data_IF_396029031576
#
_entry.id   IF_396029031576
#
_cell.length_a   1.000
_cell.length_b   1.000
_cell.length_c   1.000
_cell.angle_alpha   90.00
_cell.angle_beta   90.00
_cell.angle_gamma   90.00
#
_symmetry.space_group_name_H-M   'P 1'
#
loop_
_entity.id
_entity.type
_entity.pdbx_description
1 polymer ?
#
# COMPACT_ATOMS: atom_id res chain seq x y z
N UNK A 1 37.72 -30.88 0.77
CA UNK A 1 37.60 -30.13 -0.92
C UNK A 1 36.78 -30.52 -1.35
N UNK A 2 35.36 -30.04 -1.35
CA UNK A 2 34.31 -29.86 -2.14
C UNK A 2 34.34 -28.86 -3.11
N UNK A 3 34.37 -28.58 -4.37
CA UNK A 3 34.42 -27.36 -5.08
C UNK A 3 32.71 -27.32 -5.16
N UNK A 4 32.54 -26.09 -4.64
CA UNK A 4 31.08 -25.55 -4.96
C UNK A 4 31.54 -25.31 -6.05
N UNK A 5 30.56 -26.19 -7.36
CA UNK A 5 30.23 -25.41 -8.87
C UNK A 5 29.85 -23.75 -8.63
N UNK A 6 30.40 -23.35 -9.38
CA UNK A 6 29.81 -21.40 -9.24
C UNK A 6 28.71 -21.98 -9.99
N UNK A 7 27.29 -21.97 -9.32
CA UNK A 7 26.41 -21.68 -9.88
C UNK A 7 25.46 -20.80 -10.94
N UNK A 8 25.43 -20.67 -12.11
CA UNK A 8 24.75 -19.79 -12.43
C UNK A 8 24.28 -18.59 -12.45
N UNK A 9 24.84 -17.34 -12.34
CA UNK A 9 24.16 -15.97 -11.57
C UNK A 9 23.10 -15.93 -11.69
N UNK A 10 22.55 -16.37 -13.41
CA UNK A 10 21.25 -16.43 -13.65
C UNK A 10 20.65 -17.81 -13.35
N UNK A 11 20.84 -18.54 -12.71
CA UNK A 11 20.20 -19.16 -11.87
C UNK A 11 18.88 -18.87 -11.32
N UNK A 12 18.18 -19.37 -11.42
CA UNK A 12 16.90 -18.62 -11.18
C UNK A 12 16.64 -19.86 -9.41
N UNK A 13 16.45 -19.17 -8.50
CA UNK A 13 15.93 -19.35 -6.86
C UNK A 13 14.33 -19.68 -6.96
N UNK A 14 14.12 -20.33 -7.06
CA UNK A 14 12.93 -21.06 -6.65
C UNK A 14 12.33 -21.81 -5.32
N UNK A 15 11.48 -20.75 -4.48
CA UNK A 15 11.19 -21.62 -3.12
C UNK A 15 9.56 -21.72 -3.49
N UNK A 16 9.00 -22.98 -3.39
CA UNK A 16 7.53 -23.59 -3.42
C UNK A 16 6.71 -23.68 -2.02
N UNK A 17 5.89 -23.42 -1.73
CA UNK A 17 4.80 -23.14 -0.64
C UNK A 17 3.93 -23.73 -0.73
N UNK A 18 3.48 -25.16 -0.45
CA UNK A 18 2.22 -25.98 -0.89
C UNK A 18 1.26 -25.55 0.29
N UNK A 19 1.39 -25.11 1.31
CA UNK A 19 0.20 -24.32 2.19
C UNK A 19 0.45 -22.83 2.97
N UNK A 20 -0.12 -21.48 2.83
CA UNK A 20 -0.50 -21.61 1.51
C UNK A 20 0.12 -21.53 0.37
N UNK A 21 -0.87 -22.15 -0.59
CA UNK A 21 -0.48 -22.43 -2.19
C UNK A 21 0.73 -21.00 -2.71
N UNK A 22 2.26 -21.07 -2.97
CA UNK A 22 2.74 -20.44 -3.18
C UNK A 22 4.16 -20.51 -3.92
N UNK A 23 4.37 -19.12 -4.88
CA UNK A 23 5.91 -19.58 -5.47
C UNK A 23 6.44 -18.27 -5.43
N UNK A 24 7.78 -18.30 -4.98
CA UNK A 24 8.70 -17.47 -4.88
C UNK A 24 9.68 -17.49 -5.93
N UNK A 25 10.43 -15.89 -6.86
CA UNK A 25 11.44 -16.46 -7.93
C UNK A 25 12.60 -15.50 -7.64
N UNK A 26 13.42 -15.19 -7.59
CA UNK A 26 14.57 -14.43 -8.00
C UNK A 26 16.23 -15.24 -8.16
N UNK A 27 17.07 -14.60 -8.46
CA UNK A 27 18.16 -15.18 -9.08
C UNK A 27 19.64 -14.49 -8.33
N UNK A 28 20.61 -14.95 -7.84
CA UNK A 28 21.60 -14.55 -7.40
C UNK A 28 22.37 -12.79 -8.19
N UNK A 29 21.99 -13.00 -9.88
CA UNK A 29 22.04 -11.23 -10.35
C UNK A 29 21.25 -10.45 -9.61
N UNK A 30 19.51 -11.20 -9.73
CA UNK A 30 18.84 -10.23 -9.08
C UNK A 30 19.13 -9.59 -7.40
N UNK A 31 19.46 -10.68 -6.59
CA UNK A 31 20.04 -10.14 -5.61
C UNK A 31 21.20 -9.13 -4.84
N UNK A 32 21.87 -9.11 -6.45
CA UNK A 32 22.92 -7.89 -6.68
C UNK A 32 22.92 -7.16 -7.02
N UNK A 33 21.57 -6.95 -8.01
CA UNK A 33 20.89 -5.74 -8.33
C UNK A 33 19.89 -4.99 -7.64
N UNK A 34 19.38 -5.67 -6.80
CA UNK A 34 18.50 -5.01 -5.48
C UNK A 34 19.59 -4.27 -4.55
N UNK A 35 21.09 -5.16 -4.07
CA UNK A 35 21.73 -4.96 -3.28
C UNK A 35 22.20 -3.36 -3.52
N UNK A 36 22.64 -3.60 -4.51
CA UNK A 36 23.15 -2.32 -5.70
C UNK A 36 22.20 -0.84 -5.53
N UNK A 37 21.19 -0.98 -5.91
CA UNK A 37 19.83 -0.10 -5.86
C UNK A 37 19.64 0.40 -4.82
N UNK A 38 19.42 -0.32 -3.84
CA UNK A 38 18.24 0.33 -2.73
C UNK A 38 18.73 1.02 -2.11
N UNK A 39 19.90 1.09 -2.18
CA UNK A 39 20.64 2.15 -1.30
C UNK A 39 20.80 3.92 -1.64
N UNK A 40 20.30 4.00 -2.42
CA UNK A 40 20.58 4.97 -3.35
C UNK A 40 18.93 5.37 -3.91
N UNK A 41 17.94 4.50 -4.00
CA UNK A 41 16.76 4.28 -5.31
C UNK A 41 15.82 4.08 -4.55
N UNK A 42 14.68 4.26 -4.34
CA UNK A 42 13.24 3.37 -4.72
C UNK A 42 13.19 2.31 -4.87
N UNK A 43 12.75 1.59 -3.95
CA UNK A 43 12.00 0.53 -4.34
C UNK A 43 10.48 0.13 -4.41
N UNK A 44 10.21 -1.16 -4.77
CA UNK A 44 8.46 -0.38 -5.29
C UNK A 44 8.02 -2.13 -4.60
N UNK A 45 7.26 -2.01 -3.76
CA UNK A 45 6.50 -3.86 -4.00
C UNK A 45 4.93 -3.13 -4.41
N UNK A 46 4.67 -4.09 -5.52
CA UNK A 46 3.44 -3.63 -5.77
C UNK A 46 2.85 -5.09 -5.98
N UNK A 47 1.32 -5.29 -6.03
CA UNK A 47 0.26 -6.39 -5.65
C UNK A 47 -0.45 -6.50 -6.91
N UNK A 48 -0.64 -7.48 -7.78
CA UNK A 48 -1.47 -7.36 -8.92
C UNK A 48 -2.29 -8.73 -8.39
N UNK A 49 -3.88 -8.50 -8.24
CA UNK A 49 -4.66 -9.54 -8.32
C UNK A 49 -5.22 -10.27 -9.30
N UNK A 50 -5.01 -9.87 -10.54
CA UNK A 50 -5.71 -10.48 -11.81
C UNK A 50 -5.47 -10.40 -12.76
N UNK A 51 -4.10 -11.69 -12.97
CA UNK A 51 -3.22 -11.65 -14.17
C UNK A 51 -3.64 -13.17 -14.77
N UNK A 52 -4.22 -14.07 -13.28
CA UNK A 52 -4.64 -15.64 -12.97
C UNK A 52 -5.83 -15.19 -13.59
N UNK A 53 -6.32 -15.80 -14.46
CA UNK A 53 -7.99 -16.09 -14.63
C UNK A 53 -8.51 -17.43 -13.44
N UNK A 54 -9.65 -16.96 -13.25
CA UNK A 54 -10.18 -17.73 -12.59
C UNK A 54 -10.75 -19.03 -12.87
N UNK A 55 -10.35 -20.18 -12.29
CA UNK A 55 -10.93 -21.38 -13.15
C UNK A 55 -12.42 -21.47 -12.47
N UNK A 56 -13.34 -22.71 -13.11
CA UNK A 56 -14.66 -22.56 -13.02
C UNK A 56 -14.74 -23.30 -11.37
N UNK A 57 -15.14 -22.58 -10.33
CA UNK A 57 -15.01 -23.02 -8.84
C UNK A 57 -13.99 -22.84 -7.86
N UNK A 58 -13.17 -21.96 -8.63
CA UNK A 58 -12.16 -21.63 -7.03
C UNK A 58 -12.62 -20.01 -6.47
N UNK A 59 -12.39 -19.94 -5.07
CA UNK A 59 -13.12 -18.99 -4.76
C UNK A 59 -11.90 -17.71 -4.53
N UNK A 60 -10.69 -17.59 -4.54
CA UNK A 60 -9.87 -16.54 -4.61
C UNK A 60 -8.91 -16.21 -5.80
N UNK A 61 -8.91 -15.19 -6.13
CA UNK A 61 -7.74 -14.72 -6.88
C UNK A 61 -6.66 -15.16 -6.51
N UNK A 62 -5.51 -14.96 -7.40
CA UNK A 62 -3.97 -15.52 -7.53
C UNK A 62 -3.44 -13.99 -7.35
N UNK A 63 -2.36 -13.71 -6.69
CA UNK A 63 -1.69 -12.70 -6.68
C UNK A 63 -0.75 -12.72 -6.78
N UNK A 64 -0.40 -11.52 -7.97
CA UNK A 64 1.54 -11.54 -8.21
C UNK A 64 1.95 -10.27 -7.19
N UNK A 65 2.90 -10.40 -6.15
CA UNK A 65 3.82 -9.73 -5.90
C UNK A 65 5.16 -9.62 -6.73
N UNK A 66 5.21 -8.24 -6.63
CA UNK A 66 6.93 -7.94 -7.46
C UNK A 66 7.40 -6.64 -6.62
N UNK A 67 8.44 -7.21 -5.87
CA UNK A 67 9.76 -6.06 -5.61
C UNK A 67 10.58 -5.57 -7.07
N UNK A 68 10.10 -4.57 -6.93
CA UNK A 68 10.98 -3.61 -7.90
C UNK A 68 11.99 -2.69 -8.02
N UNK A 69 13.23 -2.43 -8.49
CA UNK A 69 14.08 -1.23 -8.71
C UNK A 69 13.97 -1.12 -9.97
N UNK A 70 14.38 0.09 -9.32
CA UNK A 70 14.62 1.20 -10.93
C UNK A 70 15.98 0.11 -11.88
N UNK A 71 16.13 0.20 -13.00
CA UNK A 71 17.21 0.15 -14.00
C UNK A 71 17.96 0.37 -14.10
N UNK A 72 19.47 0.73 -14.01
CA UNK A 72 20.96 1.15 -13.75
C UNK A 72 20.96 2.05 -14.74
N UNK A 73 20.52 2.04 -16.13
CA UNK A 73 20.14 2.69 -17.31
C UNK A 73 18.75 3.61 -17.00
N UNK A 74 19.35 4.71 -17.32
CA UNK A 74 18.39 6.01 -16.96
C UNK A 74 17.48 5.44 -18.63
N UNK A 75 16.26 5.84 -18.17
CA UNK A 75 15.26 5.32 -19.34
C UNK A 75 14.69 4.32 -20.20
N UNK A 76 15.39 3.32 -19.27
CA UNK A 76 15.10 1.58 -19.24
C UNK A 76 13.93 1.28 -18.40
N UNK A 77 13.01 0.25 -18.63
CA UNK A 77 11.85 -0.43 -17.32
C UNK A 77 12.22 -0.58 -16.15
N UNK A 78 11.63 -0.59 -15.07
CA UNK A 78 12.23 -0.83 -14.07
C UNK A 78 12.51 -2.68 -13.94
N UNK A 79 12.90 -3.02 -13.14
CA UNK A 79 13.81 -4.56 -13.08
C UNK A 79 12.74 -5.24 -11.91
N UNK A 80 12.11 -6.30 -11.98
CA UNK A 80 11.33 -6.60 -10.92
C UNK A 80 12.61 -7.70 -10.61
N UNK A 81 13.35 -7.71 -9.06
CA UNK A 81 14.07 -8.47 -8.58
C UNK A 81 13.82 -9.84 -7.75
N UNK A 82 12.40 -9.51 -7.26
CA UNK A 82 11.40 -11.17 -6.46
C UNK A 82 9.94 -10.91 -7.61
N UNK A 83 9.34 -11.82 -7.17
CA UNK A 83 8.62 -12.61 -7.68
C UNK A 83 7.75 -12.97 -7.08
N UNK A 84 6.40 -13.24 -6.07
CA UNK A 84 5.73 -14.18 -5.10
C UNK A 84 4.23 -14.21 -6.03
N UNK A 85 3.89 -15.29 -6.64
CA UNK A 85 2.87 -15.83 -7.04
C UNK A 85 2.27 -16.84 -5.63
N UNK A 86 1.02 -16.14 -4.82
CA UNK A 86 0.21 -17.04 -3.92
C UNK A 86 -1.49 -16.80 -4.07
N UNK A 87 -2.23 -17.45 -3.60
CA UNK A 87 -3.31 -17.30 -3.08
C UNK A 87 -3.91 -16.70 -2.13
N UNK A 88 -3.01 -16.49 -1.11
CA UNK A 88 -3.22 -15.92 0.00
C UNK A 88 -2.58 -14.06 0.45
N UNK A 89 -3.36 -13.56 0.67
CA UNK A 89 -3.35 -12.44 1.25
C UNK A 89 -3.43 -11.91 2.38
N UNK A 90 -1.66 -12.67 3.27
CA UNK A 90 -2.32 -12.03 4.68
C UNK A 90 -0.91 -11.54 5.02
N UNK A 91 -1.02 -11.00 5.95
CA UNK A 91 0.51 -10.32 6.48
C UNK A 91 1.51 -11.58 7.19
N UNK A 92 1.15 -12.62 7.07
CA UNK A 92 1.99 -14.16 7.86
C UNK A 92 2.83 -14.60 6.15
N UNK A 93 2.03 -14.63 4.81
CA UNK A 93 2.02 -15.08 4.14
C UNK A 93 3.53 -13.77 3.21
N UNK A 94 3.07 -12.80 3.32
CA UNK A 94 3.84 -12.03 2.15
C UNK A 94 5.39 -11.44 3.34
N UNK A 95 5.17 -12.07 5.00
CA UNK A 95 6.37 -11.43 5.52
C UNK A 95 7.07 -12.83 5.17
N UNK A 96 6.79 -13.89 5.36
CA UNK A 96 7.73 -15.17 4.84
C UNK A 96 7.94 -15.03 3.24
N UNK A 97 7.92 -14.84 2.24
CA UNK A 97 8.29 -13.70 1.28
C UNK A 97 9.42 -12.92 1.65
N UNK A 98 8.82 -11.93 2.01
CA UNK A 98 10.16 -11.00 2.08
C UNK A 98 10.95 -11.31 2.83
N UNK A 99 10.65 -12.27 3.93
CA UNK A 99 11.67 -13.13 4.80
C UNK A 99 12.77 -13.65 3.93
N UNK A 100 12.17 -14.60 2.71
CA UNK A 100 12.84 -15.34 2.97
C UNK A 100 13.47 -14.93 1.68
N UNK A 101 13.65 -13.43 0.98
CA UNK A 101 13.94 -12.74 -0.21
C UNK A 101 15.56 -12.45 0.93
N UNK A 102 15.03 -11.90 2.13
CA UNK A 102 15.72 -11.30 2.95
C UNK A 102 17.48 -11.85 3.19
N UNK A 103 16.58 -13.43 3.81
CA UNK A 103 17.59 -14.74 3.97
C UNK A 103 18.36 -15.02 3.40
N UNK A 104 18.20 -15.12 1.64
CA UNK A 104 19.20 -14.87 0.87
C UNK A 104 19.76 -14.11 0.14
N UNK A 105 19.55 -12.76 0.25
CA UNK A 105 19.92 -11.36 -0.02
C UNK A 105 21.54 -11.34 1.62
N UNK A 106 21.06 -11.69 2.63
CA UNK A 106 21.85 -12.00 3.76
C UNK A 106 23.03 -12.71 3.75
N UNK A 107 22.54 -14.27 3.02
CA UNK A 107 23.44 -15.29 2.49
C UNK A 107 24.85 -14.83 1.31
N UNK A 108 24.45 -14.09 0.25
CA UNK A 108 25.12 -13.06 -0.59
C UNK A 108 26.02 -11.93 -0.29
N UNK A 109 25.54 -11.14 0.84
CA UNK A 109 26.37 -10.20 0.95
C UNK A 109 26.27 -9.19 2.26
N UNK A 110 25.80 -9.67 3.61
CA UNK A 110 26.21 -10.34 4.98
C UNK A 110 24.66 -9.55 5.36
N UNK A 111 24.81 -9.11 6.74
CA UNK A 111 23.95 -8.63 7.41
C UNK A 111 23.58 -7.09 7.23
N UNK A 112 24.34 -6.53 6.92
CA UNK A 112 24.15 -4.99 6.52
C UNK A 112 22.96 -4.30 6.00
N UNK A 113 21.95 -5.38 5.26
CA UNK A 113 20.98 -5.15 4.37
C UNK A 113 19.73 -4.16 5.13
N UNK A 114 19.75 -4.84 6.10
CA UNK A 114 18.10 -4.34 6.78
C UNK A 114 18.19 -2.69 6.49
N UNK A 115 18.64 -2.03 7.10
CA UNK A 115 19.46 -0.62 7.25
C UNK A 115 20.01 0.06 5.84
N UNK A 116 19.54 -0.80 4.54
CA UNK A 116 19.97 -0.20 3.34
C UNK A 116 19.20 0.21 2.36
N UNK A 117 17.68 -0.12 2.30
CA UNK A 117 16.94 0.36 1.29
C UNK A 117 16.89 1.86 2.07
N UNK A 118 16.94 2.50 1.43
CA UNK A 118 16.19 4.56 1.78
C UNK A 118 14.67 4.35 1.65
N UNK A 119 14.28 3.76 0.36
CA UNK A 119 12.65 4.37 0.49
C UNK A 119 11.88 2.79 -0.07
N UNK A 120 10.87 2.49 0.98
CA UNK A 120 10.04 1.54 -0.56
C UNK A 120 8.82 2.46 -0.78
N UNK A 121 8.06 2.17 -1.69
CA UNK A 121 6.79 2.80 -2.26
C UNK A 121 6.13 1.03 -2.42
N UNK A 122 4.84 1.39 -1.71
CA UNK A 122 3.96 -0.08 -1.69
C UNK A 122 2.65 0.74 -1.85
N UNK A 123 1.62 -0.05 -1.63
CA UNK A 123 0.05 0.15 -1.90
C UNK A 123 -0.20 0.20 -0.62
N UNK A 124 -1.17 1.57 -0.61
CA UNK A 124 -1.84 1.45 1.00
C UNK A 124 -2.41 0.15 1.66
N UNK A 125 -2.22 -1.25 1.50
CA UNK A 125 -2.73 -2.30 2.15
C UNK A 125 -1.89 -2.61 3.11
N UNK A 126 -2.60 -3.10 4.34
CA UNK A 126 -1.98 -2.93 5.68
C UNK A 126 -0.90 -4.13 6.00
N UNK A 127 -1.17 -5.00 4.95
CA UNK A 127 -0.70 -6.54 4.74
C UNK A 127 0.78 -6.30 4.25
N UNK A 128 0.55 -5.13 2.91
CA UNK A 128 2.43 -4.83 2.82
C UNK A 128 2.88 -3.83 3.31
N UNK A 129 2.83 -2.70 3.97
CA UNK A 129 3.15 -1.93 5.23
C UNK A 129 4.04 -3.07 6.61
N UNK A 130 2.76 -3.59 7.24
CA UNK A 130 2.96 -4.74 7.99
C UNK A 130 4.12 -5.60 7.87
N UNK A 131 4.18 -6.27 6.75
CA UNK A 131 5.41 -7.40 6.07
C UNK A 131 6.61 -6.31 5.94
N UNK A 132 6.55 -5.38 5.32
CA UNK A 132 7.93 -4.29 4.92
C UNK A 132 8.77 -4.00 6.29
N UNK A 133 7.59 -3.14 7.26
CA UNK A 133 7.99 -2.66 8.47
C UNK A 133 8.83 -4.13 9.53
N UNK A 134 8.19 -4.96 9.40
CA UNK A 134 8.76 -6.32 10.37
C UNK A 134 10.16 -6.91 9.70
N UNK A 135 10.18 -7.02 8.11
CA UNK A 135 11.23 -7.68 7.21
C UNK A 135 12.79 -6.51 7.07
N UNK A 136 12.06 -5.62 6.79
CA UNK A 136 13.59 -4.01 6.89
C UNK A 136 13.33 -3.45 7.66
N UNK A 137 12.77 -2.94 8.47
CA UNK A 137 12.72 -2.01 9.73
C UNK A 137 13.40 -2.81 10.81
N UNK A 138 12.57 -4.18 11.27
CA UNK A 138 12.88 -5.10 12.43
C UNK A 138 11.81 -4.39 13.34
N UNK A 139 10.80 -3.76 13.07
CA UNK A 139 10.28 -2.96 14.51
C UNK A 139 8.56 -3.34 13.59
N UNK A 140 7.51 -3.17 14.74
CA UNK A 140 6.19 -2.98 14.24
C UNK A 140 5.63 -2.14 13.80
N UNK A 141 5.22 -1.62 12.55
CA UNK A 141 3.93 -0.67 11.98
C UNK A 141 3.95 0.37 13.19
N UNK A 142 3.34 -0.10 14.00
CA UNK A 142 2.80 1.00 15.07
C UNK A 142 4.28 1.75 15.67
N UNK A 143 5.40 0.84 15.85
CA UNK A 143 6.14 1.31 16.16
C UNK A 143 7.18 2.29 15.26
N UNK A 144 6.77 2.05 13.88
CA UNK A 144 7.94 2.63 12.98
C UNK A 144 6.85 3.79 12.69
N UNK A 145 5.77 3.94 12.31
CA UNK A 145 5.03 5.46 12.54
C UNK A 145 5.19 6.25 13.73
N UNK A 146 5.34 5.89 15.08
CA UNK A 146 5.67 6.40 16.10
C UNK A 146 6.73 6.97 15.87
N UNK A 147 8.15 6.32 15.41
CA UNK A 147 9.27 6.62 15.37
C UNK A 147 9.42 7.83 13.86
N UNK A 148 8.52 7.55 12.79
CA UNK A 148 8.47 8.46 11.68
C UNK A 148 7.71 9.89 12.17
N UNK A 149 6.89 9.90 13.23
CA UNK A 149 6.42 11.16 14.14
C UNK A 149 7.09 11.61 14.79
N UNK A 150 7.70 11.07 15.41
CA UNK A 150 9.27 11.55 16.19
C UNK A 150 9.68 12.54 15.50
N UNK A 151 10.22 11.66 13.78
CA UNK A 151 11.51 12.29 13.24
C UNK A 151 10.92 14.08 13.04
N UNK A 152 9.83 13.95 12.32
CA UNK A 152 8.63 15.20 11.99
C UNK A 152 8.85 16.05 12.44
N UNK A 153 9.15 15.37 14.08
CA UNK A 153 8.64 16.73 15.14
C UNK A 153 9.89 16.95 15.91
N UNK A 154 11.14 16.19 15.33
CA UNK A 154 12.20 16.92 15.94
C UNK A 154 12.76 16.29 17.13
N UNK A 155 11.99 15.20 17.78
CA UNK A 155 12.11 14.25 18.89
C UNK A 155 12.70 12.98 18.25
N UNK A 156 13.14 12.57 17.60
CA UNK A 156 13.65 11.42 17.10
C UNK A 156 15.17 10.61 18.00
N UNK A 157 15.57 10.09 18.45
CA UNK A 157 16.36 9.14 18.37
C UNK A 157 17.43 8.94 17.46
N UNK A 158 18.81 8.67 17.80
CA UNK A 158 19.75 8.70 16.68
C UNK A 158 19.31 7.73 15.09
N UNK A 159 19.06 6.24 16.08
CA UNK A 159 19.26 5.28 15.13
C UNK A 159 17.62 5.32 14.25
N UNK A 160 16.36 6.07 14.84
CA UNK A 160 15.54 6.57 13.85
C UNK A 160 15.99 6.74 12.76
N UNK A 161 16.94 7.35 12.38
CA UNK A 161 17.27 8.36 10.83
C UNK A 161 17.62 7.34 10.24
N UNK A 162 18.35 5.55 10.64
CA UNK A 162 18.61 4.96 9.76
C UNK A 162 18.03 4.11 9.04
N UNK A 163 16.39 4.26 9.67
CA UNK A 163 15.33 3.07 9.38
C UNK A 163 15.21 3.39 7.87
N UNK A 164 14.77 2.80 6.78
CA UNK A 164 13.97 2.86 5.81
C UNK A 164 12.75 3.05 5.51
N UNK A 165 12.34 4.61 4.71
CA UNK A 165 10.98 5.14 4.66
C UNK A 165 10.04 4.48 3.58
N UNK A 166 8.57 4.03 4.41
CA UNK A 166 7.82 3.30 4.25
C UNK A 166 7.03 4.50 3.53
N UNK A 167 6.41 4.64 2.62
CA UNK A 167 5.62 5.42 1.89
C UNK A 167 4.55 4.51 0.69
N UNK A 168 3.29 5.04 0.79
CA UNK A 168 1.83 4.66 -0.07
C UNK A 168 2.04 4.97 -0.91
N UNK A 169 1.90 4.58 -2.12
CA UNK A 169 2.19 4.82 -3.71
C UNK A 169 1.38 5.86 -3.72
N UNK A 170 2.00 7.46 -4.31
CA UNK A 170 0.76 8.22 -4.59
C UNK A 170 -0.26 8.47 -5.57
N UNK A 171 -0.05 7.54 -6.64
CA UNK A 171 -0.95 7.17 -7.41
C UNK A 171 -2.45 6.61 -6.77
N UNK A 172 -2.31 5.50 -6.33
CA UNK A 172 -3.10 4.26 -5.46
C UNK A 172 -4.10 5.64 -4.03
N UNK A 173 -3.30 6.23 -3.46
CA UNK A 173 -3.56 7.82 -2.79
C UNK A 173 -4.58 8.31 -3.21
N UNK A 174 -4.52 9.32 -4.70
CA UNK A 174 -4.88 9.82 -5.76
C UNK A 174 -6.08 9.06 -6.25
N UNK A 175 -6.04 7.82 -6.70
CA UNK A 175 -7.27 7.21 -7.01
C UNK A 175 -8.26 6.77 -5.95
N UNK A 176 -7.86 7.09 -4.50
CA UNK A 176 -8.68 6.79 -2.95
C UNK A 176 -9.37 8.11 -3.24
N UNK A 177 -8.70 8.98 -3.38
CA UNK A 177 -9.31 10.32 -3.30
C UNK A 177 -10.49 10.42 -3.99
N UNK A 178 -9.52 10.15 -5.57
CA UNK A 178 -11.05 10.54 -6.75
C UNK A 178 -12.33 9.30 -6.41
N UNK A 179 -12.07 8.15 -5.78
CA UNK A 179 -13.01 8.01 -5.41
C UNK A 179 -13.93 8.83 -3.98
N UNK A 180 -13.61 8.98 -3.13
CA UNK A 180 -13.90 9.12 -2.01
C UNK A 180 -14.35 10.72 -2.32
N UNK A 181 -14.00 11.35 -3.43
CA UNK A 181 -14.48 13.06 -3.42
C UNK A 181 -15.58 12.76 -4.61
N UNK A 182 -15.79 12.01 -5.93
CA UNK A 182 -17.02 11.30 -6.55
C UNK A 182 -17.88 11.22 -5.71
N UNK A 183 -17.76 10.50 -4.39
CA UNK A 183 -18.65 9.55 -3.43
C UNK A 183 -19.14 11.16 -2.58
N UNK A 184 -18.70 11.64 -1.79
CA UNK A 184 -18.93 12.56 -0.74
C UNK A 184 -18.89 14.15 -1.01
N UNK A 185 -18.55 14.72 -2.24
CA UNK A 185 -18.30 15.78 -2.86
C UNK A 185 -18.87 16.22 -4.42
N UNK A 186 -19.31 15.40 -4.92
CA UNK A 186 -19.72 15.37 -6.50
C UNK A 186 -20.08 16.62 -6.67
N UNK A 187 -20.86 17.34 -6.58
CA UNK A 187 -20.28 18.92 -6.84
C UNK A 187 -19.36 19.61 -6.96
N UNK A 188 -18.36 19.43 -5.91
CA UNK A 188 -17.48 20.29 -5.81
C UNK A 188 -16.12 19.35 -6.20
N UNK A 189 -16.21 18.70 -6.74
CA UNK A 189 -14.95 17.36 -7.15
C UNK A 189 -13.62 17.76 -7.30
N UNK A 190 -13.63 18.90 -8.19
CA UNK A 190 -12.63 19.80 -8.91
C UNK A 190 -11.82 20.32 -7.53
N UNK A 191 -12.43 21.17 -6.66
CA UNK A 191 -12.12 21.60 -5.69
C UNK A 191 -11.54 20.90 -4.97
N UNK A 192 -12.35 19.58 -4.44
CA UNK A 192 -11.91 18.60 -3.49
C UNK A 192 -10.38 17.59 -3.85
N UNK A 193 -10.48 17.48 -5.10
CA UNK A 193 -9.18 16.56 -5.82
C UNK A 193 -8.40 17.94 -5.70
N UNK A 194 -8.03 18.76 -6.15
CA UNK A 194 -7.22 20.03 -6.09
C UNK A 194 -6.50 19.94 -4.18
N UNK A 195 -7.57 19.93 -3.37
CA UNK A 195 -7.57 20.25 -1.94
C UNK A 195 -6.88 18.36 -1.53
N UNK A 196 -6.68 17.51 -1.78
CA UNK A 196 -5.96 16.25 -1.94
C UNK A 196 -4.22 16.77 -2.58
N UNK A 197 -4.60 16.94 -4.07
CA UNK A 197 -3.51 17.57 -4.77
C UNK A 197 -2.00 18.60 -3.26
N UNK A 198 -3.07 19.52 -2.98
CA UNK A 198 -2.11 20.55 -2.02
C UNK A 198 -1.38 19.46 -0.54
N UNK A 199 -2.41 18.47 -0.17
CA UNK A 199 -2.12 17.84 0.66
C UNK A 199 -0.21 17.08 -0.13
N UNK A 200 -0.55 16.18 -0.75
CA UNK A 200 0.26 15.18 -1.64
C UNK A 200 1.60 16.55 -1.76
N UNK A 201 1.31 17.59 -1.79
CA UNK A 201 2.55 18.65 -2.04
C UNK A 201 3.20 19.11 -1.34
N UNK A 202 2.36 18.88 -0.08
CA UNK A 202 2.59 20.01 1.39
C UNK A 202 4.43 19.52 1.71
N UNK A 203 5.17 20.09 1.93
CA UNK A 203 6.74 20.33 2.40
C UNK A 203 6.81 19.79 3.95
N UNK A 204 5.78 20.64 4.50
CA UNK A 204 6.07 20.72 5.81
C UNK A 204 4.96 19.89 6.42
N UNK A 205 5.14 19.96 8.23
CA UNK A 205 3.93 19.82 9.17
C UNK A 205 2.77 20.86 9.04
N UNK A 206 3.46 21.87 9.46
CA UNK A 206 2.40 22.90 9.09
C UNK A 206 2.35 23.85 8.22
N UNK A 207 2.50 23.11 6.98
CA UNK A 207 1.91 23.29 5.77
C UNK A 207 0.58 22.30 5.60
N UNK A 208 0.93 21.14 5.55
CA UNK A 208 -0.36 20.14 5.58
C UNK A 208 -1.37 20.51 6.85
N UNK A 209 -1.09 20.66 8.40
CA UNK A 209 -2.03 21.06 8.78
C UNK A 209 -2.85 22.29 8.71
N UNK A 210 -2.08 23.35 8.01
CA UNK A 210 -3.10 24.48 7.56
C UNK A 210 -4.24 24.25 6.15
N UNK A 211 -3.51 23.46 5.70
CA UNK A 211 -4.86 22.49 4.14
C UNK A 211 -5.68 21.90 4.92
N UNK A 212 -5.23 21.10 6.01
CA UNK A 212 -6.08 19.58 6.85
C UNK A 212 -7.35 20.85 6.98
N UNK A 213 -6.85 21.81 8.09
CA UNK A 213 -7.97 22.96 9.30
C UNK A 213 -8.50 23.75 8.14
N UNK A 214 -8.01 24.14 7.13
CA UNK A 214 -8.98 24.82 5.77
C UNK A 214 -9.95 23.85 5.07
N UNK A 215 -9.60 22.79 4.99
CA UNK A 215 -10.27 21.60 3.62
C UNK A 215 -11.61 21.38 4.91
N UNK A 216 -11.45 20.86 6.58
CA UNK A 216 -12.05 20.88 7.32
C UNK A 216 -13.76 21.62 7.80
N UNK A 217 -12.81 22.66 7.79
CA UNK A 217 -13.89 24.21 7.85
C UNK A 217 -14.55 24.30 6.49
N UNK A 218 -13.43 24.07 5.32
CA UNK A 218 -14.91 23.82 4.30
C UNK A 218 -16.13 23.45 3.61
N UNK A 219 -15.29 21.91 3.79
CA UNK A 219 -16.28 20.62 3.77
C UNK A 219 -17.24 20.07 4.85
N UNK A 220 -16.71 20.86 6.11
CA UNK A 220 -18.18 20.28 7.36
C UNK A 220 -18.59 21.23 7.22
N UNK A 221 -19.06 22.48 6.68
CA UNK A 221 -20.22 23.06 6.72
C UNK A 221 -21.23 23.21 5.76
N UNK A 222 -22.23 23.41 6.15
CA UNK A 222 -23.85 23.04 4.93
C UNK A 222 -23.75 24.61 4.56
N UNK A 223 -23.71 25.45 4.86
CA UNK A 223 -23.58 27.18 4.71
C UNK A 223 -22.94 27.72 4.81
N UNK A 224 -22.37 28.81 3.78
CA UNK A 224 -21.31 29.78 3.74
C UNK A 224 -21.25 31.05 5.17
N UNK A 225 -20.03 31.90 5.24
CA UNK A 225 -19.69 32.52 6.64
C UNK A 225 -18.80 32.93 6.30
N UNK A 226 -18.41 33.81 7.29
CA UNK A 226 -16.79 34.55 7.25
C UNK A 226 -15.71 34.14 7.54
N UNK A 227 -16.30 32.17 8.26
CA UNK A 227 -14.80 31.72 8.39
C UNK A 227 -14.55 30.67 7.22
N UNK A 228 -15.92 30.35 6.47
CA UNK A 228 -15.91 29.14 5.43
C UNK A 228 -14.97 30.00 4.49
N UNK A 229 -15.28 31.40 4.21
CA UNK A 229 -15.18 32.25 3.06
C UNK A 229 -13.48 32.30 3.27
N UNK A 230 -12.87 32.82 4.96
CA UNK A 230 -12.01 32.77 5.13
C UNK A 230 -10.67 31.32 4.18
N UNK A 231 -11.49 30.25 4.78
CA UNK A 231 -10.11 29.07 5.10
C UNK A 231 -10.49 28.69 3.54
N UNK A 232 -11.45 29.38 2.55
CA UNK A 232 -12.45 28.93 1.19
C UNK A 232 -10.63 29.87 0.42
N UNK A 233 -10.61 30.76 0.89
CA UNK A 233 -9.52 31.80 0.14
C UNK A 233 -8.25 31.46 0.80
N UNK A 234 -7.69 30.36 1.52
CA UNK A 234 -6.23 29.90 1.97
C UNK A 234 -6.30 28.92 0.83
N UNK A 235 -6.80 28.00 1.24
CA UNK A 235 -7.11 26.98 -0.03
C UNK A 235 -6.70 27.22 -1.24
N UNK A 236 -7.50 28.40 -1.81
CA UNK A 236 -7.28 28.82 -3.25
C UNK A 236 -5.66 29.26 -3.33
N UNK A 237 -5.24 30.37 -2.04
CA UNK A 237 -3.93 30.81 -2.03
C UNK A 237 -2.69 29.75 -2.65
N UNK A 238 -3.09 28.75 -1.35
CA UNK A 238 -2.23 27.46 -1.38
C UNK A 238 -2.38 26.80 -2.90
N UNK A 239 -2.69 26.25 -3.31
CA UNK A 239 -3.30 25.70 -4.81
C UNK A 239 -2.98 26.77 -5.68
N UNK A 240 -2.96 28.17 -5.63
CA UNK A 240 -2.41 29.17 -6.75
C UNK A 240 -0.96 29.21 -6.14
N UNK A 241 -0.61 29.41 -5.52
CA UNK A 241 0.81 29.35 -5.20
C UNK A 241 1.74 28.07 -5.41
N UNK A 242 1.19 26.70 -5.10
CA UNK A 242 1.74 25.48 -5.25
C UNK A 242 2.14 25.61 -6.83
N UNK A 243 1.07 25.76 -7.42
CA UNK A 243 0.80 25.53 -9.18
C UNK A 243 1.45 26.70 -10.25
N UNK A 244 2.71 26.64 -9.90
CA UNK A 244 3.45 26.76 -11.57
C UNK A 244 3.58 26.02 -12.26
N UNK A 245 2.69 25.40 -12.64
CA UNK A 245 2.84 24.31 -13.99
C UNK A 245 1.69 24.82 -14.89
N UNK A 246 2.01 25.28 -15.68
CA UNK A 246 1.37 25.63 -17.10
C UNK A 246 0.85 24.93 -17.95
N UNK A 247 -0.41 23.64 -17.55
CA UNK A 247 -0.96 22.56 -18.04
C UNK A 247 -2.34 23.22 -17.92
N UNK A 248 -2.57 24.24 -19.10
CA UNK A 248 -3.73 24.01 -19.37
C UNK A 248 -4.80 22.84 -19.07
N UNK A 249 -6.40 23.09 -18.18
CA UNK A 249 -7.46 22.20 -17.90
C UNK A 249 -7.80 21.26 -19.29
N UNK A 250 -7.54 22.02 -20.52
CA UNK A 250 -7.99 21.27 -21.75
C UNK A 250 -7.18 20.32 -22.11
N UNK A 251 -5.99 20.30 -21.86
CA UNK A 251 -5.23 19.05 -22.34
C UNK A 251 -5.28 17.87 -21.58
N UNK A 252 -5.78 17.54 -20.42
CA UNK A 252 -6.24 16.34 -19.54
C UNK A 252 -6.98 15.44 -20.52
N UNK A 253 -6.39 14.53 -21.45
CA UNK A 253 -6.74 13.47 -22.31
C UNK A 253 -7.03 12.58 -20.96
N UNK A 254 -8.45 11.67 -20.62
CA UNK A 254 -8.01 10.99 -19.77
C UNK A 254 -7.37 9.34 -20.97
N UNK A 255 -6.37 9.10 -20.51
CA UNK A 255 -5.37 8.20 -21.24
C UNK A 255 -6.06 7.06 -20.20
N UNK A 256 -6.93 6.08 -20.72
CA UNK A 256 -6.94 4.90 -20.36
C UNK A 256 -6.00 4.18 -20.80
N UNK A 257 -5.07 3.84 -19.84
CA UNK A 257 -3.95 2.79 -19.98
C UNK A 257 -4.57 1.71 -20.32
N UNK A 258 -4.52 1.24 -21.42
CA UNK A 258 -4.51 -0.32 -21.80
C UNK A 258 -3.39 -0.99 -21.41
N UNK A 259 -3.45 -2.21 -20.16
CA UNK A 259 -2.88 -2.66 -19.91
C UNK A 259 -2.00 -3.49 -21.39
N UNK A 260 -1.33 -2.61 -22.27
CA UNK A 260 -0.77 -3.99 -22.98
C UNK A 260 1.16 -4.20 -22.73
N UNK A 261 0.51 -4.99 -21.60
CA UNK A 261 1.67 -5.98 -20.82
C UNK A 261 1.53 -7.34 -21.58
N UNK A 262 1.56 -7.76 -22.77
CA UNK A 262 1.73 -8.38 -23.54
C UNK A 262 2.58 -9.62 -22.86
N UNK A 263 1.59 -11.15 -22.84
CA UNK A 263 1.81 -12.21 -22.22
C UNK A 263 3.70 -12.51 -21.88
N UNK A 264 3.82 -12.20 -20.51
CA UNK A 264 5.70 -12.11 -20.43
C UNK A 264 5.97 -13.49 -20.18
N UNK A 265 7.34 -13.71 -20.64
CA UNK A 265 7.64 -15.39 -19.95
C UNK A 265 7.34 -15.78 -19.01
N UNK A 266 7.25 -15.17 -18.19
CA UNK A 266 7.23 -15.39 -16.18
C UNK A 266 5.73 -15.87 -16.49
N UNK A 267 5.15 -15.25 -16.82
CA UNK A 267 3.18 -15.56 -17.42
C UNK A 267 3.74 -16.90 -17.72
N UNK A 268 3.98 -17.13 -18.96
CA UNK A 268 3.98 -18.73 -19.28
C UNK A 268 4.26 -20.06 -18.64
N UNK A 269 5.48 -19.47 -18.08
CA UNK A 269 6.59 -19.98 -16.71
C UNK A 269 5.24 -20.80 -15.85
N UNK A 270 4.81 -19.38 -14.75
CA UNK A 270 3.74 -19.78 -13.87
C UNK A 270 2.53 -20.24 -14.24
N UNK A 271 1.76 -20.21 -15.26
CA UNK A 271 1.30 -21.21 -16.35
C UNK A 271 1.11 -22.36 -16.01
N UNK A 272 2.56 -23.00 -16.29
CA UNK A 272 3.27 -24.19 -17.05
C UNK A 272 2.89 -24.97 -15.15
N UNK A 273 3.87 -24.29 -14.64
CA UNK A 273 4.21 -24.84 -12.84
C UNK A 273 2.39 -24.99 -12.37
N UNK A 274 1.60 -24.01 -12.33
CA UNK A 274 0.24 -23.97 -11.81
C UNK A 274 -0.16 -25.32 -12.72
N UNK A 275 0.06 -25.80 -14.13
CA UNK A 275 -0.73 -26.34 -14.40
C UNK A 275 -0.40 -28.18 -14.53
N UNK A 276 1.02 -28.16 -13.90
CA UNK A 276 2.03 -29.37 -13.29
C UNK A 276 1.20 -30.18 -12.14
N UNK A 277 0.85 -29.12 -11.82
CA UNK A 277 0.41 -29.55 -10.22
C UNK A 277 -1.09 -29.62 -10.11
N UNK A 278 -1.77 -29.95 -11.41
CA UNK A 278 -3.04 -30.17 -10.90
C UNK A 278 -3.40 -31.85 -11.39
N UNK A 279 -2.04 -32.44 -10.95
CA UNK A 279 -1.66 -34.03 -10.88
C UNK A 279 -2.20 -35.20 -9.49
N UNK A 280 -2.96 -34.48 -8.56
CA UNK A 280 -2.86 -35.24 -7.13
C UNK A 280 -4.09 -35.19 -6.75
N UNK A 281 -5.18 -35.89 -7.17
CA UNK A 281 -6.89 -35.87 -7.01
C UNK A 281 -6.58 -36.98 -6.17
N UNK A 282 -6.82 -36.85 -4.70
CA UNK A 282 -7.83 -37.91 -3.92
C UNK A 282 -8.36 -36.66 -2.79
N UNK A 283 -9.47 -36.83 -2.35
CA UNK A 283 -9.99 -37.24 -1.14
C UNK A 283 -11.11 -35.82 -0.87
N UNK A 284 -12.04 -35.56 -1.08
CA UNK A 284 -12.98 -35.11 -0.01
C UNK A 284 -13.77 -34.14 0.03
N UNK A 285 -15.55 -34.83 -0.47
CA UNK A 285 -16.52 -34.06 -0.32
C UNK A 285 -16.52 -33.67 0.87
N UNK A 286 -16.91 -32.10 1.38
CA UNK A 286 -17.49 -31.41 2.51
C UNK A 286 -18.91 -30.48 2.05
N UNK A 287 -19.82 -30.78 2.49
CA UNK A 287 -20.92 -30.20 2.88
C UNK A 287 -21.45 -28.71 2.75
N UNK A 288 -22.61 -28.32 1.95
CA UNK A 288 -22.80 -26.87 1.92
C UNK A 288 -24.15 -26.28 2.56
N UNK A 289 -23.62 -26.60 4.01
CA UNK A 289 -25.28 -26.32 4.66
C UNK A 289 -24.53 -25.20 6.21
N UNK A 290 -23.84 -24.10 5.86
CA UNK A 290 -23.48 -22.76 6.20
C UNK A 290 -23.78 -21.30 5.53
N UNK A 291 -24.61 -20.90 4.93
CA UNK A 291 -24.91 -19.66 4.35
C UNK A 291 -26.14 -19.12 5.50
N UNK A 292 -25.44 -18.36 6.17
CA UNK A 292 -26.39 -17.39 6.91
C UNK A 292 -25.60 -16.19 7.83
N UNK A 293 -25.82 -15.27 7.53
CA UNK A 293 -26.22 -14.32 7.99
C UNK A 293 -26.52 -12.97 6.88
N UNK A 294 -27.64 -12.20 7.55
CA UNK A 294 -28.72 -11.49 6.82
C UNK A 294 -28.05 -10.39 7.38
N UNK A 295 -28.25 -8.84 6.75
CA UNK A 295 -27.78 -7.79 6.86
C UNK A 295 -28.79 -7.39 8.06
N UNK A 296 -28.83 -6.50 9.06
CA UNK A 296 -29.34 -5.47 9.74
C UNK A 296 -28.79 -4.06 9.86
N UNK A 297 -29.87 -3.17 8.75
CA UNK A 297 -29.53 -1.68 8.54
C UNK A 297 -30.44 -1.62 9.60
N UNK A 298 -29.88 0.08 10.42
CA UNK A 298 -30.96 0.54 11.33
C UNK A 298 -30.23 2.43 10.96
N UNK A 299 -31.28 2.37 10.16
CA UNK A 299 -31.06 4.27 10.37
C UNK A 299 -31.99 4.06 11.38
N UNK A 300 -32.26 5.69 12.65
CA UNK A 300 -33.71 6.23 12.67
C UNK A 300 -33.45 7.95 13.03
N UNK A 301 -34.60 8.55 12.59
CA UNK A 301 -34.44 9.93 13.27
C UNK A 301 -35.24 9.22 15.07
N UNK A 302 -34.75 10.41 15.68
CA UNK A 302 -35.08 11.01 17.24
C UNK A 302 -37.03 11.01 17.02
N UNK A 303 -37.62 10.76 18.41
CA UNK A 303 -38.79 11.07 18.84
C UNK A 303 -38.74 10.82 20.69
N UNK A 304 -39.27 11.68 21.13
CA UNK A 304 -39.15 12.09 22.33
C UNK A 304 -40.21 11.46 22.84
N UNK A 305 -40.08 11.01 24.26
CA UNK A 305 -40.99 10.88 25.83
C UNK A 305 -40.48 10.97 26.86
N UNK A 306 -40.51 11.49 27.74
CA UNK A 306 -40.54 11.43 29.17
C UNK A 306 -40.82 10.56 30.19
N UNK A 307 -39.91 10.20 31.02
CA UNK A 307 -40.99 9.91 32.45
C UNK A 307 -39.81 9.40 33.10
N UNK A 308 -39.66 9.36 34.63
CA UNK A 308 -38.99 9.05 35.64
C UNK A 308 -37.55 7.95 36.22
N UNK A 309 -37.07 8.46 36.88
CA UNK A 309 -36.26 7.44 37.90
C UNK A 309 -34.82 7.33 37.89
N UNK A 310 -34.17 8.48 38.99
CA UNK A 310 -33.20 8.36 39.89
C UNK A 310 -31.61 7.69 39.20
N UNK A 311 -30.66 8.73 38.65
CA UNK A 311 -29.79 9.12 39.19
C UNK A 311 -28.73 7.93 39.99
N UNK A 312 -27.67 7.23 39.23
CA UNK A 312 -26.35 7.50 39.22
C UNK A 312 -25.03 6.56 38.50
N UNK A 313 -24.03 6.84 38.04
CA UNK A 313 -23.19 5.73 37.48
C UNK A 313 -22.37 6.95 36.12
N UNK A 314 -21.62 7.47 36.30
CA UNK A 314 -20.69 8.37 35.41
C UNK A 314 -19.52 7.08 35.01
N UNK A 315 -19.16 6.59 34.00
CA UNK A 315 -17.93 6.20 33.60
C UNK A 315 -17.52 7.30 32.50
N UNK A 316 -16.78 7.90 31.90
CA UNK A 316 -16.19 8.76 30.97
C UNK A 316 -15.88 7.45 29.74
N UNK A 317 -16.41 7.21 28.63
CA UNK A 317 -16.35 6.70 27.67
C UNK A 317 -15.43 7.53 26.22
N UNK A 318 -14.41 7.19 26.49
CA UNK A 318 -13.37 7.95 25.12
C UNK A 318 -14.27 7.34 23.99
N UNK A 319 -15.22 9.02 23.52
CA UNK A 319 -15.53 9.11 22.38
C UNK A 319 -14.37 8.69 21.41
N UNK A 320 -14.52 7.79 20.12
CA UNK A 320 -14.03 7.34 19.54
C UNK A 320 -13.31 8.63 18.41
N UNK A 321 -12.19 8.42 17.54
CA UNK A 321 -11.56 9.35 16.40
C UNK A 321 -12.69 8.82 15.48
N UNK A 322 -12.80 9.86 14.47
CA UNK A 322 -13.78 9.73 12.89
C UNK A 322 -12.91 8.76 12.08
N UNK A 323 -13.74 7.98 11.50
CA UNK A 323 -13.04 7.13 10.81
C UNK A 323 -12.38 7.07 9.61
N UNK A 324 -12.24 8.92 9.33
CA UNK A 324 -10.89 9.18 8.32
C UNK A 324 -9.93 8.94 8.74
N UNK A 325 -9.27 9.40 10.18
CA UNK A 325 -8.12 9.31 10.91
C UNK A 325 -7.41 8.04 11.17
N UNK A 326 -8.24 6.88 10.62
CA UNK A 326 -7.86 5.39 10.72
C UNK A 326 -6.80 5.18 9.41
N UNK A 327 -6.85 6.38 8.42
CA UNK A 327 -6.19 5.88 7.25
C UNK A 327 -4.72 6.89 6.71
N UNK A 328 -4.04 6.81 7.97
CA UNK A 328 -2.63 7.63 7.65
C UNK A 328 -1.71 6.55 7.91
#
# INVERSE_FOLDING_TARGET
MHEEEQGSQDAIIQKIQMHPKGVMLWSKKMLSLFYQRCRDDIVYLDATASIIQKGKGRSAPFYVYELVVRHPSKGSSPVPVATYVTNDHTTASVSFFLASFVTDLIRQHGLRIQTRPVMFICDGSIVLLQSLSYNFCGVSLQELLNRYYNIVTGQAPEDSIRLPILHRCLSHVMKNAKDLCKKHAPKHYHLAMHTFGAMAQATTIEELEEIIVSAAVVFSRSHSGQKVDKHFKNLQLIMTQGGRTDIEDSSIVELDFMNDVGVTSFQHHFERVIKQEEGDKDGCLVDWSTLGITLKTTTHRASWRKVSGTLRGYVFKEDGLPDWMTLW
#
